data_IF_004264576483
#
_entry.id   IF_004264576483
#
_cell.length_a   1.000
_cell.length_b   1.000
_cell.length_c   1.000
_cell.angle_alpha   90.00
_cell.angle_beta   90.00
_cell.angle_gamma   90.00
#
_symmetry.space_group_name_H-M   'P 1'
#
loop_
_entity.id
_entity.type
_entity.pdbx_description
1 polymer ?
#
# COMPACT_ATOMS: atom_id res chain seq x y z
N UNK A 1 11.88 8.46 -12.89
CA UNK A 1 11.94 9.39 -11.53
C UNK A 1 10.70 9.66 -11.34
N UNK A 2 9.51 9.72 -10.52
CA UNK A 2 8.57 10.29 -10.54
C UNK A 2 8.67 11.10 -9.44
N UNK A 3 8.01 12.54 -9.64
CA UNK A 3 7.91 13.42 -8.15
C UNK A 3 6.61 13.56 -8.17
N UNK A 4 6.21 13.74 -6.77
CA UNK A 4 4.62 14.12 -6.32
C UNK A 4 5.53 14.96 -5.44
N UNK A 5 4.30 16.28 -5.79
CA UNK A 5 4.55 17.40 -5.18
C UNK A 5 2.78 17.60 -4.37
N UNK A 6 2.98 18.20 -2.95
CA UNK A 6 1.37 18.57 -2.43
C UNK A 6 1.75 19.84 -1.35
N UNK A 7 0.91 19.97 -2.01
CA UNK A 7 0.93 21.64 -1.40
C UNK A 7 -0.42 22.18 -0.57
N UNK A 8 -0.72 22.94 0.01
CA UNK A 8 -1.55 23.28 0.74
C UNK A 8 -2.39 24.43 0.02
N UNK A 9 -2.49 24.89 -0.89
CA UNK A 9 -3.21 25.84 -1.88
C UNK A 9 -2.94 25.36 -3.46
N UNK A 10 -3.45 26.34 -4.09
CA UNK A 10 -3.49 26.10 -5.95
C UNK A 10 -1.90 26.84 -5.89
N UNK A 11 -2.28 27.60 -5.78
CA UNK A 11 -1.25 28.39 -5.95
C UNK A 11 0.54 28.57 -5.55
N UNK A 12 0.53 27.76 -3.93
CA UNK A 12 1.82 27.45 -3.52
C UNK A 12 2.13 25.80 -4.48
N UNK A 13 1.03 25.39 -5.34
CA UNK A 13 0.71 24.15 -5.72
C UNK A 13 1.82 24.81 -7.21
N UNK A 14 1.31 25.64 -7.80
CA UNK A 14 2.00 26.12 -9.12
C UNK A 14 3.39 26.49 -8.83
N UNK A 15 3.65 27.55 -7.83
CA UNK A 15 5.14 27.77 -8.02
C UNK A 15 6.01 26.61 -7.46
N UNK A 16 5.83 25.29 -6.66
CA UNK A 16 6.26 24.47 -6.18
C UNK A 16 6.71 23.32 -7.54
N UNK A 17 5.33 22.82 -8.65
CA UNK A 17 5.87 22.51 -9.58
C UNK A 17 6.59 23.14 -10.67
N UNK A 18 6.69 24.58 -10.87
CA UNK A 18 7.56 25.06 -11.29
C UNK A 18 8.93 24.87 -11.30
N UNK A 19 9.91 25.46 -9.74
CA UNK A 19 10.73 24.91 -9.00
C UNK A 19 10.64 23.70 -9.52
N UNK A 20 10.03 22.50 -9.73
CA UNK A 20 10.28 20.94 -9.94
C UNK A 20 10.91 21.17 -11.52
N UNK A 21 10.06 21.82 -12.42
CA UNK A 21 10.19 21.45 -13.98
C UNK A 21 11.76 22.59 -14.25
N UNK A 22 12.16 23.32 -13.62
CA UNK A 22 12.76 24.49 -13.34
C UNK A 22 14.21 23.90 -13.32
N UNK A 23 14.23 22.69 -11.79
CA UNK A 23 15.10 21.59 -11.59
C UNK A 23 15.06 20.86 -12.93
N UNK A 24 14.68 20.08 -13.45
CA UNK A 24 14.57 19.08 -14.63
C UNK A 24 15.10 20.18 -15.26
N UNK A 25 14.78 20.54 -16.20
CA UNK A 25 15.27 21.50 -17.33
C UNK A 25 16.82 21.65 -16.81
N UNK A 26 17.34 22.42 -15.99
CA UNK A 26 18.98 22.56 -15.43
C UNK A 26 19.56 21.11 -15.68
N UNK A 27 18.75 19.99 -15.23
CA UNK A 27 19.54 18.86 -15.11
C UNK A 27 19.60 17.76 -16.53
N UNK A 28 18.49 18.59 -17.19
CA UNK A 28 18.33 17.93 -18.39
C UNK A 28 17.89 16.39 -18.44
N UNK A 29 16.93 16.34 -17.44
CA UNK A 29 15.93 15.73 -17.07
C UNK A 29 14.21 15.63 -18.09
N UNK A 30 14.15 14.88 -18.67
CA UNK A 30 12.52 14.99 -19.49
C UNK A 30 11.75 14.65 -18.54
N UNK A 31 10.45 14.68 -18.29
CA UNK A 31 8.68 14.37 -17.70
C UNK A 31 8.59 13.72 -19.11
N UNK A 32 7.78 12.73 -18.99
CA UNK A 32 6.75 12.10 -20.09
C UNK A 32 5.70 12.44 -19.92
N UNK A 33 5.42 13.47 -21.06
CA UNK A 33 3.67 13.91 -20.59
C UNK A 33 2.74 13.16 -20.29
N UNK A 34 2.60 12.19 -20.94
CA UNK A 34 1.44 11.01 -20.17
C UNK A 34 1.34 10.20 -19.10
N UNK A 35 2.53 10.16 -18.56
CA UNK A 35 2.42 9.98 -17.23
C UNK A 35 2.87 11.08 -16.33
N UNK A 36 2.18 12.80 -16.49
CA UNK A 36 1.71 13.67 -15.71
C UNK A 36 0.67 13.78 -15.37
N UNK A 37 0.14 13.95 -14.21
CA UNK A 37 -0.90 14.65 -13.53
C UNK A 37 -0.59 15.65 -12.75
N UNK A 38 -1.37 16.84 -12.95
CA UNK A 38 -1.38 17.71 -12.46
C UNK A 38 -2.40 18.27 -11.69
N UNK A 39 -2.33 18.88 -10.30
CA UNK A 39 -3.68 19.71 -9.30
C UNK A 39 -4.65 18.22 -9.65
N UNK A 40 -4.13 17.39 -8.84
CA UNK A 40 -4.74 15.92 -8.90
C UNK A 40 -5.48 16.44 -7.35
N UNK A 41 -6.95 15.53 -6.57
CA UNK A 41 -7.24 15.73 -5.29
C UNK A 41 -6.96 14.61 -4.67
N UNK A 42 -6.43 13.11 -5.70
CA UNK A 42 -6.01 12.06 -5.18
C UNK A 42 -5.18 11.45 -6.32
N UNK A 43 -4.17 10.40 -5.99
CA UNK A 43 -3.34 10.29 -6.90
C UNK A 43 -2.97 8.60 -6.59
N UNK A 44 -2.82 7.90 -7.60
CA UNK A 44 -2.46 6.59 -7.51
C UNK A 44 -0.62 6.66 -7.66
N UNK A 45 -0.41 6.55 -6.33
CA UNK A 45 1.39 6.22 -6.16
C UNK A 45 1.64 4.94 -5.51
N UNK A 46 2.31 4.41 -6.49
CA UNK A 46 3.04 3.00 -5.78
C UNK A 46 2.40 1.72 -4.94
N UNK A 47 0.99 1.93 -5.60
CA UNK A 47 0.00 0.82 -5.20
C UNK A 47 -1.15 1.32 -3.78
N UNK A 48 -0.57 2.72 -3.75
CA UNK A 48 -1.45 3.42 -2.72
C UNK A 48 -2.28 4.58 -3.49
N UNK A 49 -3.24 4.82 -3.42
CA UNK A 49 -3.97 6.66 -3.37
C UNK A 49 -3.69 7.14 -2.21
N UNK A 50 -3.30 8.19 -2.88
CA UNK A 50 -2.89 9.70 -1.79
C UNK A 50 -3.38 10.57 -1.82
N UNK A 51 -4.90 11.06 -0.93
CA UNK A 51 -5.35 12.08 -0.64
C UNK A 51 -4.75 13.07 0.73
N UNK A 52 -5.77 14.04 0.27
CA UNK A 52 -5.59 15.15 1.64
C UNK A 52 -5.71 14.46 2.79
N UNK A 53 -6.78 13.32 3.01
CA UNK A 53 -7.54 12.41 3.98
C UNK A 53 -5.86 11.53 4.71
N UNK A 54 -5.30 11.25 3.33
CA UNK A 54 -3.82 10.11 3.90
C UNK A 54 -3.60 9.44 2.96
N UNK A 55 -2.82 7.98 3.11
CA UNK A 55 -2.87 7.03 2.40
C UNK A 55 -3.62 5.65 2.65
N UNK A 56 -4.12 5.90 1.57
CA UNK A 56 -5.61 4.43 1.71
C UNK A 56 -4.63 3.19 0.62
N UNK A 57 -5.11 1.94 0.67
CA UNK A 57 -4.87 1.32 -0.16
C UNK A 57 -5.79 0.70 -1.33
N UNK A 58 -5.05 0.81 -2.62
CA UNK A 58 -5.56 1.07 -3.88
C UNK A 58 -6.88 -0.01 -3.71
N UNK A 59 -7.98 0.36 -4.49
CA UNK A 59 -9.33 -0.44 -4.44
C UNK A 59 -9.21 -1.70 -5.71
N UNK A 60 -8.26 -1.68 -6.21
CA UNK A 60 -8.11 -2.27 -7.25
C UNK A 60 -7.23 -4.29 -6.67
N UNK A 61 -6.44 -3.69 -5.56
CA UNK A 61 -6.01 -4.62 -4.80
C UNK A 61 -7.04 -5.56 -3.58
N UNK A 62 -8.03 -4.28 -3.08
CA UNK A 62 -8.83 -4.62 -1.80
C UNK A 62 -9.99 -5.97 -2.81
N UNK A 63 -9.71 -5.13 -4.24
CA UNK A 63 -11.23 -6.56 -4.86
C UNK A 63 -10.09 -7.43 -4.86
N UNK A 64 -8.77 -7.94 -5.58
CA UNK A 64 -8.06 -8.38 -5.63
C UNK A 64 -7.88 -10.03 -4.92
N UNK A 65 -7.51 -9.16 -2.97
CA UNK A 65 -7.81 -9.78 -2.05
C UNK A 65 -8.91 -10.28 -1.71
N UNK A 66 -10.02 -9.56 -2.05
CA UNK A 66 -11.40 -9.90 -1.57
C UNK A 66 -11.32 -11.43 -2.76
N UNK A 67 -11.58 -11.31 -3.65
CA UNK A 67 -11.50 -12.77 -4.54
C UNK A 67 -10.16 -13.64 -4.29
N UNK A 68 -9.79 -13.43 -3.71
CA UNK A 68 -8.30 -14.52 -3.78
C UNK A 68 -8.90 -15.96 -3.30
N UNK A 69 -8.62 -17.01 -3.95
CA UNK A 69 -8.85 -18.29 -3.32
C UNK A 69 -8.26 -18.27 -2.03
N UNK A 70 -8.93 -19.86 -1.73
CA UNK A 70 -7.90 -20.51 -0.38
C UNK A 70 -6.85 -21.05 -0.92
N UNK A 71 -5.53 -20.63 -0.36
CA UNK A 71 -4.37 -21.16 -0.84
C UNK A 71 -4.10 -22.88 -0.92
N UNK A 72 -3.79 -23.53 -1.82
CA UNK A 72 -3.90 -25.08 -1.58
C UNK A 72 -2.34 -25.39 -1.97
N UNK A 73 -1.50 -24.57 -1.92
CA UNK A 73 0.03 -24.82 -1.86
C UNK A 73 1.20 -23.71 -0.67
N UNK A 74 2.11 -24.13 -1.22
CA UNK A 74 3.07 -22.57 -0.47
C UNK A 74 3.33 -21.99 -1.97
N UNK A 75 3.39 -22.01 -2.79
CA UNK A 75 3.43 -20.96 -3.51
C UNK A 75 2.52 -19.98 -3.41
N UNK A 76 1.07 -20.21 -3.26
CA UNK A 76 -0.37 -19.69 -3.48
C UNK A 76 0.03 -18.82 -1.94
N UNK A 77 0.19 -19.50 -1.16
CA UNK A 77 0.44 -18.79 0.52
C UNK A 77 1.71 -17.74 0.65
N UNK A 78 2.79 -18.10 0.06
CA UNK A 78 3.64 -17.04 -0.29
C UNK A 78 2.97 -15.92 -1.12
N UNK A 79 2.57 -16.36 -1.87
CA UNK A 79 1.98 -14.85 -2.82
C UNK A 79 0.77 -14.34 -2.20
N UNK A 80 -0.20 -14.51 -1.03
CA UNK A 80 -1.26 -13.81 -0.50
C UNK A 80 0.21 -13.03 0.83
N UNK A 81 0.65 -14.13 1.69
CA UNK A 81 1.62 -13.32 2.49
C UNK A 81 2.27 -11.99 2.06
N UNK A 82 2.63 -12.03 0.86
CA UNK A 82 3.55 -10.78 0.24
C UNK A 82 2.69 -9.90 0.11
N UNK A 83 1.75 -10.11 -0.21
CA UNK A 83 0.93 -9.06 -0.70
C UNK A 83 0.26 -8.25 1.09
N UNK A 84 0.04 -9.36 1.73
CA UNK A 84 -0.91 -8.60 2.91
C UNK A 84 0.60 -8.27 4.03
N UNK A 85 1.75 -9.04 3.72
CA UNK A 85 2.79 -8.22 4.16
C UNK A 85 3.42 -6.86 3.54
N UNK A 86 2.85 -6.87 2.35
CA UNK A 86 3.17 -5.12 1.99
C UNK A 86 2.25 -4.35 2.45
N UNK A 87 1.22 -4.36 2.54
CA UNK A 87 0.25 -3.96 3.39
C UNK A 87 0.39 -4.26 5.31
N UNK A 88 0.84 -4.69 5.47
CA UNK A 88 1.14 -4.81 7.05
C UNK A 88 0.90 -3.67 7.94
N UNK A 89 1.23 -2.16 7.69
CA UNK A 89 1.25 -1.02 8.32
C UNK A 89 -0.49 -1.19 8.57
N UNK A 90 -1.65 -1.57 7.75
CA UNK A 90 -2.85 -1.29 7.72
C UNK A 90 -3.52 -2.08 8.50
N UNK A 91 -2.86 -2.79 8.61
CA UNK A 91 -3.16 -4.27 9.77
C UNK A 91 -2.73 -4.38 11.15
N UNK A 92 -3.72 -3.96 11.80
CA UNK A 92 -3.42 -3.98 13.37
C UNK A 92 -3.02 -5.39 13.77
N UNK A 93 -2.08 -5.59 14.61
CA UNK A 93 -1.96 -7.07 15.11
C UNK A 93 -1.51 -7.74 14.09
N UNK A 94 -1.13 -7.80 12.62
CA UNK A 94 -0.68 -8.54 11.61
C UNK A 94 0.14 -9.80 12.33
N UNK A 95 1.46 -9.69 12.82
CA UNK A 95 2.20 -10.52 13.16
C UNK A 95 1.72 -11.50 13.93
N UNK A 96 0.84 -11.09 15.09
CA UNK A 96 0.20 -12.34 15.49
C UNK A 96 -1.03 -13.32 14.75
N UNK A 97 -1.81 -12.40 13.43
CA UNK A 97 -2.61 -13.61 12.88
C UNK A 97 -2.14 -14.26 11.78
N UNK A 98 -0.97 -13.37 10.85
CA UNK A 98 -0.10 -13.90 10.15
C UNK A 98 0.75 -15.35 10.76
N UNK A 99 0.82 -15.34 11.96
CA UNK A 99 1.90 -16.39 12.62
C UNK A 99 1.58 -17.99 12.27
N UNK A 100 -0.19 -17.99 12.46
CA UNK A 100 -0.48 -19.60 12.06
C UNK A 100 -0.27 -19.75 10.36
N UNK A 101 0.08 -18.56 9.18
CA UNK A 101 0.02 -19.05 8.28
C UNK A 101 1.75 -18.97 8.07
N UNK A 102 2.54 -18.36 8.67
CA UNK A 102 3.64 -18.40 8.88
C UNK A 102 4.51 -19.66 8.56
N UNK A 103 3.81 -20.16 9.65
CA UNK A 103 4.30 -21.43 10.48
C UNK A 103 3.99 -22.68 9.20
N UNK A 104 3.23 -22.39 8.70
CA UNK A 104 2.71 -23.26 7.43
C UNK A 104 4.10 -23.52 6.13
N UNK A 105 4.61 -22.34 6.25
CA UNK A 105 5.77 -22.15 5.21
C UNK A 105 7.35 -22.38 5.54
N UNK A 106 7.37 -23.17 7.04
CA UNK A 106 8.67 -23.80 7.62
C UNK A 106 9.14 -24.75 7.07
N UNK A 107 10.58 -25.07 6.88
CA UNK A 107 10.59 -26.38 6.48
C UNK A 107 10.75 -27.38 6.97
N UNK A 108 10.36 -28.76 7.02
CA UNK A 108 10.00 -29.65 7.22
C UNK A 108 8.49 -29.82 8.54
N UNK A 109 7.56 -28.77 8.00
CA UNK A 109 6.43 -28.89 8.16
C UNK A 109 5.27 -28.78 7.11
N UNK A 110 4.24 -30.32 6.78
CA UNK A 110 3.46 -30.84 5.95
C UNK A 110 2.77 -29.19 6.48
N UNK A 111 2.13 -28.82 4.64
CA UNK A 111 1.32 -28.67 4.49
C UNK A 111 -0.01 -28.50 4.54
N UNK A 112 -0.17 -28.51 5.98
CA UNK A 112 -1.66 -28.86 6.52
C UNK A 112 -3.01 -27.66 6.57
N UNK A 113 -3.94 -27.57 5.58
CA UNK A 113 -4.69 -26.48 5.83
C UNK A 113 -5.62 -26.56 7.08
N UNK A 114 -5.60 -26.26 8.52
CA UNK A 114 -6.87 -26.24 9.61
C UNK A 114 -7.42 -25.19 9.55
N UNK A 115 -8.38 -25.22 10.59
CA UNK A 115 -9.45 -23.78 11.07
C UNK A 115 -8.84 -22.97 11.46
N UNK A 116 -7.31 -23.28 12.22
CA UNK A 116 -6.71 -22.40 12.49
C UNK A 116 -6.15 -21.47 11.56
N UNK A 117 -5.44 -22.00 10.69
CA UNK A 117 -5.26 -21.57 9.15
C UNK A 117 -6.10 -20.77 8.38
N UNK A 118 -7.46 -21.30 8.32
CA UNK A 118 -8.34 -20.63 7.40
C UNK A 118 -9.24 -19.27 8.24
N UNK A 119 -9.06 -19.17 9.62
CA UNK A 119 -9.37 -18.29 10.57
C UNK A 119 -8.63 -17.33 10.08
N UNK A 120 -7.08 -17.51 10.20
CA UNK A 120 -5.82 -16.63 10.18
C UNK A 120 -6.15 -15.49 8.76
N UNK A 121 -6.34 -16.26 7.38
CA UNK A 121 -6.72 -16.54 6.44
C UNK A 121 -7.75 -15.17 6.30
N UNK A 122 -8.90 -15.44 6.88
CA UNK A 122 -10.47 -15.15 6.88
C UNK A 122 -9.95 -13.73 7.33
N UNK A 123 -9.69 -13.66 8.63
CA UNK A 123 -9.27 -12.40 9.07
C UNK A 123 -8.00 -11.41 8.90
N UNK A 124 -7.45 -11.97 7.92
CA UNK A 124 -6.34 -11.20 7.23
C UNK A 124 -7.09 -10.35 5.61
N UNK A 125 -7.68 -11.30 5.25
CA UNK A 125 -8.47 -10.91 4.26
C UNK A 125 -9.94 -9.82 4.91
N UNK A 126 -10.33 -9.64 5.75
CA UNK A 126 -11.43 -8.82 6.32
C UNK A 126 -10.73 -7.30 6.29
N UNK A 127 -9.35 -7.42 7.54
CA UNK A 127 -8.90 -6.93 8.26
C UNK A 127 -7.99 -5.76 6.58
N UNK A 128 -8.09 -6.43 5.70
CA UNK A 128 -7.02 -5.15 4.70
C UNK A 128 -8.43 -4.68 3.75
N UNK A 129 -9.72 -5.57 3.70
CA UNK A 129 -10.53 -4.71 2.98
C UNK A 129 -11.49 -3.73 4.19
N UNK A 130 -11.35 -3.97 4.95
CA UNK A 130 -11.54 -2.79 6.67
C UNK A 130 -10.08 -1.60 6.55
N UNK A 131 -9.45 -1.57 6.18
CA UNK A 131 -8.31 -1.31 6.32
C UNK A 131 -8.56 0.78 5.85
N UNK A 132 -8.08 1.53 7.62
CA UNK A 132 -8.88 2.13 7.54
C UNK A 132 -7.64 3.39 6.40
N UNK A 133 -7.91 4.61 6.54
CA UNK A 133 -7.04 5.25 5.78
C UNK A 133 -6.08 5.59 6.58
N UNK A 134 -4.29 5.34 6.33
CA UNK A 134 -3.78 6.08 7.07
C UNK A 134 -3.40 7.10 6.86
N UNK A 135 -3.66 8.42 7.88
CA UNK A 135 -2.97 9.49 8.15
C UNK A 135 -1.85 10.13 7.39
N UNK A 136 -1.39 11.03 6.98
CA UNK A 136 0.61 10.96 6.77
C UNK A 136 1.06 11.95 8.20
N UNK A 137 1.92 11.46 8.24
CA UNK A 137 2.49 11.63 9.44
C UNK A 137 2.77 13.44 9.55
N UNK A 138 2.37 13.70 10.60
CA UNK A 138 2.41 15.23 10.89
C UNK A 138 4.13 15.37 11.59
N UNK A 139 4.80 15.82 10.90
CA UNK A 139 6.40 16.50 10.98
C UNK A 139 6.08 17.04 12.14
N UNK A 140 5.23 18.28 12.38
CA UNK A 140 4.97 19.40 13.69
C UNK A 140 4.22 18.72 14.67
N UNK A 141 4.48 17.41 14.89
CA UNK A 141 3.67 16.73 16.33
C UNK A 141 4.79 15.75 16.52
N UNK A 142 5.11 15.65 17.57
CA UNK A 142 5.68 14.10 18.17
C UNK A 142 5.25 13.04 17.91
N UNK A 143 6.13 11.86 17.18
CA UNK A 143 5.68 10.61 16.75
C UNK A 143 5.49 10.24 17.93
N UNK A 144 4.22 9.88 18.23
CA UNK A 144 3.76 9.15 19.41
C UNK A 144 3.09 7.48 19.68
#
# INVERSE_FOLDING_TARGET
MIFWCISSSMEQHAEHVAVVLDILQKHQLFAKPSKCSFAQASIDYLGHIISAQGVATDPSKIAAVKAWPVPTNLKDLRGFLGLTGYYRKFIQHYGLISKALTELLKKNVPFMWTSTSQTAFDTLKEALITAPVLALPNFKQPLS
#
